data_IF_852657660870
#
_entry.id   IF_852657660870
#
_cell.length_a   1.000
_cell.length_b   1.000
_cell.length_c   1.000
_cell.angle_alpha   90.00
_cell.angle_beta   90.00
_cell.angle_gamma   90.00
#
_symmetry.space_group_name_H-M   'P 1'
#
loop_
_entity.id
_entity.type
_entity.pdbx_description
1 polymer ?
#
# COMPACT_ATOMS: atom_id res chain seq x y z
N UNK A 1 0.48 10.91 1.46
CA UNK A 1 1.00 11.14 0.42
C UNK A 1 1.56 12.52 0.33
N UNK A 2 1.19 13.54 0.77
CA UNK A 2 1.86 14.82 0.99
C UNK A 2 2.43 14.93 1.49
N UNK A 3 2.38 13.93 3.15
CA UNK A 3 3.63 14.12 4.32
C UNK A 3 4.94 13.41 3.49
N UNK A 4 4.42 12.50 2.41
CA UNK A 4 5.59 11.42 2.19
C UNK A 4 6.03 12.53 0.99
N UNK A 5 5.58 13.50 0.20
CA UNK A 5 6.19 14.16 -1.21
C UNK A 5 6.05 12.94 -2.00
N UNK A 6 4.99 12.13 -1.60
CA UNK A 6 4.92 11.03 -3.19
C UNK A 6 3.52 11.04 -3.67
N UNK A 7 3.57 10.80 -5.08
CA UNK A 7 2.67 10.75 -5.73
C UNK A 7 2.06 8.87 -6.26
N UNK A 8 0.69 8.88 -5.85
CA UNK A 8 -0.09 7.58 -6.59
C UNK A 8 0.70 6.93 -7.78
N UNK A 9 1.64 7.90 -8.21
CA UNK A 9 1.84 7.29 -9.83
C UNK A 9 3.49 6.80 -9.24
N UNK A 10 3.98 7.23 -8.40
CA UNK A 10 5.29 7.16 -8.06
C UNK A 10 5.35 5.72 -6.72
N UNK A 11 4.09 5.48 -5.99
CA UNK A 11 3.97 4.20 -5.52
C UNK A 11 3.75 2.83 -6.00
N UNK A 12 3.05 3.37 -7.53
CA UNK A 12 2.38 2.51 -8.38
C UNK A 12 3.64 2.13 -9.08
N UNK A 13 4.80 2.83 -9.35
CA UNK A 13 5.81 2.29 -9.75
C UNK A 13 6.96 1.92 -9.16
N UNK A 14 7.18 2.25 -8.10
CA UNK A 14 7.99 1.74 -6.78
C UNK A 14 7.21 -0.40 -6.67
N UNK A 15 5.80 -0.16 -6.76
CA UNK A 15 5.27 -1.67 -6.46
C UNK A 15 5.20 -2.61 -7.50
N UNK A 16 5.99 -1.63 -8.48
CA UNK A 16 5.51 -2.49 -10.11
C UNK A 16 4.00 -2.97 -10.27
N UNK A 17 2.94 -2.66 -10.32
CA UNK A 17 1.49 -2.29 -10.27
C UNK A 17 1.06 -1.10 -10.70
N UNK A 18 -0.26 -1.37 -11.11
CA UNK A 18 -0.89 -0.02 -12.08
C UNK A 18 -1.13 1.08 -11.03
N UNK A 19 -1.37 2.17 -11.66
CA UNK A 19 -1.80 3.57 -10.53
C UNK A 19 -3.35 3.14 -10.15
N UNK A 20 -4.21 2.39 -11.25
CA UNK A 20 -5.64 2.33 -10.94
C UNK A 20 -5.97 1.11 -9.56
N UNK A 21 -4.70 0.34 -9.67
CA UNK A 21 -4.60 -1.11 -8.61
C UNK A 21 -4.13 0.15 -7.05
N UNK A 22 -3.52 0.86 -6.57
CA UNK A 22 -3.56 1.82 -6.25
C UNK A 22 -3.88 2.30 -5.48
N UNK A 23 -5.12 3.16 -6.54
CA UNK A 23 -5.89 3.99 -6.44
C UNK A 23 -7.40 3.14 -6.10
N UNK A 24 -7.41 2.29 -5.99
CA UNK A 24 -8.49 1.25 -5.20
C UNK A 24 -7.56 0.79 -4.25
N UNK A 25 -6.89 0.39 -4.01
CA UNK A 25 -6.30 0.02 -2.49
C UNK A 25 -6.80 1.27 -1.43
N UNK A 26 -6.13 2.40 -2.17
CA UNK A 26 -5.99 3.42 -1.00
C UNK A 26 -7.24 4.14 -1.01
N UNK A 27 -8.58 3.27 -1.80
CA UNK A 27 -9.87 4.10 -1.36
C UNK A 27 -10.58 2.70 -0.56
N UNK A 28 -9.63 1.85 -0.14
CA UNK A 28 -10.72 0.70 0.59
C UNK A 28 -11.56 -0.25 -0.24
N UNK A 29 -11.45 -0.68 -1.67
CA UNK A 29 -12.34 -0.95 -2.19
C UNK A 29 -11.89 -2.35 -2.83
N UNK A 30 -10.51 -2.54 -2.65
CA UNK A 30 -10.13 -4.19 -3.21
C UNK A 30 -9.72 -4.65 -1.98
N UNK A 31 -9.98 -5.70 -1.99
CA UNK A 31 -9.82 -7.16 -1.40
C UNK A 31 -8.71 -6.91 -1.47
N UNK A 32 -7.12 -6.35 -0.73
CA UNK A 32 -5.81 -6.67 -0.37
C UNK A 32 -5.37 -8.07 0.13
N UNK A 33 -4.79 -8.65 -0.43
CA UNK A 33 -4.18 -9.97 0.36
C UNK A 33 -3.27 -9.24 0.84
N UNK A 34 -2.58 -9.96 2.36
CA UNK A 34 -1.66 -9.61 3.23
C UNK A 34 -0.16 -9.36 2.24
N UNK A 35 0.22 -9.73 1.26
CA UNK A 35 1.33 -9.70 0.50
C UNK A 35 1.33 -8.36 -0.36
N UNK A 36 0.26 -7.94 -0.13
CA UNK A 36 0.19 -6.05 -1.44
C UNK A 36 0.35 -5.74 -0.03
N UNK A 37 -0.54 -5.47 1.04
CA UNK A 37 -0.06 -4.53 2.06
C UNK A 37 1.76 -4.72 2.71
N UNK A 38 2.17 -5.98 2.80
CA UNK A 38 3.41 -5.91 3.01
C UNK A 38 4.42 -5.79 1.72
N UNK A 39 3.84 -5.44 0.25
CA UNK A 39 4.58 -4.39 -0.72
C UNK A 39 4.54 -3.30 -0.35
N UNK A 40 3.23 -2.59 0.12
CA UNK A 40 2.96 -0.80 0.25
C UNK A 40 3.87 -0.73 1.23
N UNK A 41 3.85 -1.54 2.72
CA UNK A 41 4.79 -0.95 3.54
C UNK A 41 6.38 -1.05 3.30
N UNK A 42 6.43 -2.05 2.40
CA UNK A 42 8.10 -1.97 1.88
C UNK A 42 8.27 -0.46 1.04
N UNK A 43 7.26 -0.47 0.09
CA UNK A 43 7.47 0.93 -0.64
C UNK A 43 7.49 2.34 -0.26
N UNK A 44 6.57 2.34 0.83
CA UNK A 44 6.65 3.32 1.44
C UNK A 44 7.39 3.29 2.68
N UNK A 45 7.61 2.81 3.53
CA UNK A 45 8.88 2.44 4.92
C UNK A 45 7.81 3.03 5.85
N UNK A 46 6.34 2.38 5.31
CA UNK A 46 5.72 2.83 6.74
C UNK A 46 4.87 1.13 7.50
N UNK A 47 5.10 1.38 8.80
CA UNK A 47 3.79 0.37 9.06
C UNK A 47 2.44 0.54 9.19
N UNK A 48 1.55 -0.45 7.76
CA UNK A 48 0.17 -0.02 8.15
C UNK A 48 -0.22 -1.28 8.67
N UNK A 49 0.41 -2.29 9.21
CA UNK A 49 -0.13 -3.52 10.03
C UNK A 49 0.71 -3.05 11.45
N UNK A 50 -0.57 -2.75 12.39
CA UNK A 50 -0.17 -2.67 13.75
C UNK A 50 -0.12 -4.16 14.39
N UNK A 51 0.89 -3.76 15.02
CA UNK A 51 1.28 -5.19 16.18
C UNK A 51 -0.11 -6.10 16.48
N UNK A 52 -1.86 -5.59 16.59
CA UNK A 52 -2.60 -6.48 17.20
C UNK A 52 -3.39 -7.57 16.19
N UNK A 53 -3.12 -7.48 14.85
CA UNK A 53 -3.51 -8.44 13.64
C UNK A 53 -3.12 -9.65 14.46
N UNK A 54 -3.80 -10.48 15.65
CA UNK A 54 -3.34 -11.95 15.77
C UNK A 54 -3.61 -12.57 14.10
N UNK A 55 -3.00 -13.47 13.86
CA UNK A 55 -2.73 -14.16 12.43
C UNK A 55 -2.90 -15.24 13.40
N UNK A 56 -4.11 -16.08 13.23
CA UNK A 56 -4.43 -17.52 14.42
C UNK A 56 -4.24 -18.53 13.53
#
# INVERSE_FOLDING_TARGET
MEQLGMTQKALAMKMNCSQQYISKVLKGRENMSLETLCKIEKALDVKILNSNIKVK
#
